data_IF_674310747951
#
_entry.id   IF_674310747951
#
_cell.length_a   1.000
_cell.length_b   1.000
_cell.length_c   1.000
_cell.angle_alpha   90.00
_cell.angle_beta   90.00
_cell.angle_gamma   90.00
#
_symmetry.space_group_name_H-M   'P 1'
#
loop_
_entity.id
_entity.type
_entity.pdbx_description
1 polymer ?
#
# COMPACT_ATOMS: atom_id res chain seq x y z
N UNK A 1 28.73 -5.96 -9.82
CA UNK A 1 29.50 -7.03 -10.03
C UNK A 1 29.09 -7.77 -10.87
N UNK A 2 30.24 -8.14 -11.94
CA UNK A 2 29.91 -8.31 -13.40
C UNK A 2 29.42 -10.12 -13.24
N UNK A 3 29.66 -10.93 -12.48
CA UNK A 3 29.39 -11.75 -11.99
C UNK A 3 28.51 -12.46 -11.03
N UNK A 4 27.31 -11.26 -10.99
CA UNK A 4 26.43 -12.15 -10.03
C UNK A 4 24.97 -12.16 -10.57
N UNK A 5 24.60 -13.43 -10.12
CA UNK A 5 23.37 -13.92 -10.46
C UNK A 5 22.34 -13.20 -9.83
N UNK A 6 21.70 -12.29 -11.05
CA UNK A 6 20.39 -11.84 -10.26
C UNK A 6 18.77 -12.47 -10.68
N UNK A 7 18.24 -12.64 -9.85
CA UNK A 7 17.04 -12.58 -9.82
C UNK A 7 15.59 -11.50 -9.33
N UNK A 8 14.85 -11.57 -10.12
CA UNK A 8 13.60 -10.01 -9.63
C UNK A 8 12.03 -11.30 -9.39
N UNK A 9 12.02 -10.71 -7.80
CA UNK A 9 10.78 -11.66 -7.20
C UNK A 9 10.02 -10.56 -6.76
N UNK A 10 8.40 -11.20 -6.30
CA UNK A 10 7.36 -9.94 -5.88
C UNK A 10 8.03 -9.78 -4.44
N UNK A 11 7.89 -8.51 -4.02
CA UNK A 11 7.82 -8.08 -2.66
C UNK A 11 6.47 -7.98 -1.64
N UNK A 12 6.02 -8.76 -1.09
CA UNK A 12 4.47 -8.75 -0.30
C UNK A 12 4.14 -7.57 0.13
N UNK A 13 5.20 -6.20 0.37
CA UNK A 13 4.86 -5.49 0.83
C UNK A 13 4.81 -3.93 -0.14
N UNK A 14 3.85 -3.44 0.13
CA UNK A 14 2.91 -2.23 -0.60
C UNK A 14 3.62 -1.17 -0.65
N UNK A 15 4.11 -0.01 -1.48
CA UNK A 15 3.69 1.11 -0.89
C UNK A 15 2.42 1.63 -0.94
N UNK A 16 2.31 2.59 0.15
CA UNK A 16 1.05 2.91 0.32
C UNK A 16 0.93 4.33 1.13
N UNK A 17 -0.73 5.03 0.30
CA UNK A 17 -1.06 6.19 1.12
C UNK A 17 -1.73 5.96 2.33
N UNK A 18 -0.90 6.52 3.72
CA UNK A 18 -0.89 6.84 4.92
C UNK A 18 -1.87 7.71 5.12
N UNK A 19 -3.26 7.50 5.68
CA UNK A 19 -4.41 8.40 5.90
C UNK A 19 -4.24 9.17 7.33
N UNK A 20 -3.84 9.81 8.15
CA UNK A 20 -4.44 9.72 9.32
C UNK A 20 -5.83 10.30 9.58
N UNK A 21 -7.13 9.51 10.17
CA UNK A 21 -8.22 9.41 10.24
C UNK A 21 -8.38 10.43 11.43
N UNK A 22 -7.86 10.54 12.13
CA UNK A 22 -8.20 11.67 13.48
C UNK A 22 -7.63 12.64 13.33
N UNK A 23 -7.34 13.80 12.31
CA UNK A 23 -7.15 14.75 12.26
C UNK A 23 -7.77 15.41 10.76
N UNK A 24 -8.18 16.36 11.05
CA UNK A 24 -9.03 17.41 9.75
C UNK A 24 -8.28 17.88 8.96
N UNK A 25 -8.39 17.77 7.55
CA UNK A 25 -10.28 17.76 7.12
C UNK A 25 -9.71 15.94 6.83
N UNK A 26 -8.95 15.04 7.11
CA UNK A 26 -8.61 14.04 6.90
C UNK A 26 -9.61 12.62 7.51
N UNK A 27 -10.27 13.21 8.29
CA UNK A 27 -11.58 12.04 9.22
C UNK A 27 -12.40 12.43 8.21
N UNK A 28 -12.85 13.01 7.37
CA UNK A 28 -13.87 13.23 6.37
C UNK A 28 -13.45 11.80 4.90
N UNK A 29 -14.42 11.09 5.42
CA UNK A 29 -14.24 9.70 4.07
C UNK A 29 -14.26 10.02 2.81
N UNK A 30 -15.08 11.00 2.47
CA UNK A 30 -15.12 11.68 0.94
C UNK A 30 -13.98 12.12 0.87
N UNK A 31 -12.98 12.92 1.61
CA UNK A 31 -11.61 13.46 1.24
C UNK A 31 -10.69 12.57 1.10
N UNK A 32 -10.80 11.16 2.01
CA UNK A 32 -9.61 9.78 1.33
C UNK A 32 -10.03 9.23 0.24
N UNK A 33 -11.51 9.28 -0.21
CA UNK A 33 -11.97 8.58 -1.50
C UNK A 33 -11.27 9.05 -2.25
N UNK A 34 -11.16 10.85 -2.86
CA UNK A 34 -10.80 11.68 -3.48
C UNK A 34 -9.05 11.60 -4.09
N UNK A 35 -8.52 11.53 -2.52
CA UNK A 35 -7.08 10.90 -2.56
C UNK A 35 -7.13 9.73 -3.16
N UNK A 36 -7.82 8.93 -3.15
CA UNK A 36 -7.59 7.22 -3.52
C UNK A 36 -7.89 7.02 -5.11
N UNK A 37 -9.14 8.14 -5.33
CA UNK A 37 -9.50 8.38 -7.05
C UNK A 37 -8.26 9.39 -8.32
N UNK A 38 -7.51 10.06 -6.85
CA UNK A 38 -6.67 10.78 -8.10
C UNK A 38 -5.00 9.66 -8.51
N UNK A 39 -4.83 8.73 -8.10
CA UNK A 39 -4.23 7.87 -8.06
C UNK A 39 -4.26 7.19 -9.46
N UNK A 40 -2.90 7.11 -10.13
CA UNK A 40 -2.21 6.64 -11.41
C UNK A 40 -1.49 5.13 -11.02
N UNK A 41 -2.14 3.95 -10.45
CA UNK A 41 -1.08 3.08 -9.75
C UNK A 41 -0.38 2.52 -11.01
N UNK A 42 -0.18 3.09 -12.25
CA UNK A 42 0.35 1.85 -13.59
C UNK A 42 1.61 3.66 -13.38
N UNK A 43 1.47 4.64 -13.14
CA UNK A 43 2.05 5.80 -13.44
C UNK A 43 3.89 5.06 -12.33
N UNK A 44 3.14 5.15 -11.38
CA UNK A 44 4.08 4.43 -10.00
C UNK A 44 5.11 2.76 -11.00
N UNK A 45 4.42 2.16 -10.97
CA UNK A 45 5.02 0.97 -11.73
C UNK A 45 6.41 1.35 -12.84
N UNK A 46 5.66 2.46 -13.91
CA UNK A 46 6.42 2.49 -15.16
C UNK A 46 7.35 3.39 -14.64
N UNK A 47 7.47 3.95 -13.75
CA UNK A 47 8.42 5.13 -13.65
C UNK A 47 9.43 5.12 -12.68
N UNK A 48 8.94 4.51 -11.19
CA UNK A 48 9.66 4.02 -10.00
C UNK A 48 10.15 2.65 -9.80
N UNK A 49 9.26 1.65 -10.84
CA UNK A 49 10.39 -0.07 -10.95
C UNK A 49 10.29 0.14 -12.27
N UNK A 50 10.43 0.89 -13.29
CA UNK A 50 10.71 0.67 -14.61
C UNK A 50 9.83 -0.37 -15.62
N UNK A 51 8.45 -0.52 -14.99
CA UNK A 51 7.56 -1.73 -15.04
C UNK A 51 7.91 -3.08 -14.48
N UNK A 52 8.41 -3.33 -13.54
CA UNK A 52 8.81 -4.29 -12.39
C UNK A 52 7.75 -4.21 -11.19
N UNK A 53 6.65 -4.16 -11.52
CA UNK A 53 5.22 -4.44 -10.25
C UNK A 53 4.03 -4.68 -10.37
N UNK A 54 3.54 -4.76 -9.06
CA UNK A 54 2.21 -4.94 -9.20
C UNK A 54 1.23 -4.44 -8.59
N UNK A 55 -0.33 -4.16 -9.55
CA UNK A 55 -1.57 -3.73 -8.77
C UNK A 55 -2.34 -4.30 -7.77
N UNK A 56 -2.35 -3.43 -7.21
CA UNK A 56 -3.52 -4.95 -5.68
C UNK A 56 -4.01 -3.75 -4.80
N UNK A 57 -4.78 -4.89 -4.17
CA UNK A 57 -5.33 -4.08 -2.92
C UNK A 57 -4.21 -3.83 -1.29
N UNK A 58 -5.13 -4.21 -0.25
CA UNK A 58 -4.14 -4.56 0.58
C UNK A 58 -3.88 -5.94 0.93
N UNK A 59 -3.94 -6.73 0.19
CA UNK A 59 -3.76 -8.44 0.27
C UNK A 59 -2.35 -7.92 -0.89
N UNK A 60 -1.53 -9.16 -1.05
CA UNK A 60 -0.46 -8.84 -2.25
C UNK A 60 -1.23 -9.42 -3.10
N UNK A 61 -1.42 -8.99 -4.30
CA UNK A 61 -1.82 -9.38 -6.02
C UNK A 61 -1.25 -10.83 -6.40
N UNK A 62 -2.18 -11.19 -6.93
CA UNK A 62 -2.06 -12.63 -8.06
C UNK A 62 -0.53 -12.37 -8.84
N UNK A 63 -0.30 -13.67 -9.10
CA UNK A 63 -0.42 -14.91 -8.99
C UNK A 63 0.35 -15.28 -7.24
N UNK A 64 1.24 -15.01 -6.78
CA UNK A 64 1.93 -14.67 -5.74
C UNK A 64 0.86 -14.26 -4.34
N UNK A 65 0.50 -13.76 -4.02
CA UNK A 65 -0.52 -13.85 -3.11
C UNK A 65 -2.15 -14.48 -3.37
N UNK A 66 -2.02 -15.84 -2.61
CA UNK A 66 -3.51 -16.27 -2.86
C UNK A 66 -4.69 -16.02 -2.03
N UNK A 67 -4.20 -14.73 -1.71
CA UNK A 67 -5.62 -14.13 -0.86
C UNK A 67 -6.06 -12.96 -2.23
N UNK A 68 -5.07 -12.34 -3.20
CA UNK A 68 -5.26 -11.01 -3.76
C UNK A 68 -6.69 -11.46 -4.81
N UNK A 69 -6.86 -10.09 -4.65
CA UNK A 69 -8.05 -10.01 -5.84
C UNK A 69 -8.00 -10.08 -7.06
N UNK A 70 -8.64 -10.99 -8.06
CA UNK A 70 -8.61 -10.55 -9.21
C UNK A 70 -8.34 -9.59 -9.87
N UNK A 71 -8.06 -9.49 -10.94
CA UNK A 71 -8.14 -8.02 -11.80
C UNK A 71 -9.06 -7.85 -12.18
N UNK A 72 -10.48 -8.49 -12.76
CA UNK A 72 -11.91 -7.69 -12.93
C UNK A 72 -12.61 -7.73 -11.97
N UNK A 73 -11.62 -8.12 -10.53
CA UNK A 73 -12.95 -8.00 -9.26
C UNK A 73 -11.81 -6.71 -8.97
N UNK A 74 -10.86 -6.41 -8.97
CA UNK A 74 -10.16 -5.25 -8.42
C UNK A 74 -10.44 -4.16 -9.07
N UNK A 75 -10.59 -4.21 -10.34
CA UNK A 75 -11.24 -3.14 -11.41
C UNK A 75 -12.47 -2.50 -10.92
N UNK A 76 -13.06 -3.20 -10.58
CA UNK A 76 -14.82 -2.43 -10.06
C UNK A 76 -14.94 -2.03 -8.69
N UNK A 77 -13.17 -1.81 -7.82
CA UNK A 77 -13.28 -1.11 -6.99
C UNK A 77 -13.29 0.25 -6.77
N UNK A 78 -13.60 1.03 -6.04
CA UNK A 78 -13.28 2.11 -5.97
C UNK A 78 -12.02 2.65 -5.94
N UNK A 79 -11.33 4.07 -7.11
CA UNK A 79 -9.85 4.07 -7.35
C UNK A 79 -9.20 3.19 -7.62
N UNK A 80 -9.65 1.84 -8.39
CA UNK A 80 -9.09 0.76 -9.38
C UNK A 80 -9.34 0.39 -10.59
N UNK A 81 -10.35 1.77 -11.08
CA UNK A 81 -11.01 2.13 -12.40
C UNK A 81 -9.27 1.93 -13.28
N UNK A 82 -9.36 0.76 -14.72
CA UNK A 82 -8.29 1.38 -15.41
C UNK A 82 -8.31 2.94 -15.91
N UNK A 83 -9.67 3.55 -16.23
CA UNK A 83 -10.19 5.04 -16.75
C UNK A 83 -9.46 6.07 -15.84
N UNK A 84 -8.37 6.20 -15.24
CA UNK A 84 -8.28 7.24 -13.97
C UNK A 84 -8.30 8.54 -14.71
N UNK A 85 -8.57 8.88 -16.00
CA UNK A 85 -9.28 10.20 -16.10
C UNK A 85 -10.80 10.41 -15.39
N UNK A 86 -11.61 9.50 -15.70
CA UNK A 86 -13.22 9.34 -15.00
C UNK A 86 -12.53 9.38 -13.57
N UNK A 87 -11.82 8.47 -13.07
CA UNK A 87 -11.83 8.52 -11.34
C UNK A 87 -11.43 9.97 -11.20
N UNK A 88 -10.56 10.74 -12.04
CA UNK A 88 -9.62 11.89 -11.27
C UNK A 88 -10.72 13.11 -11.45
N UNK A 89 -11.65 12.83 -12.59
CA UNK A 89 -13.17 13.67 -12.61
C UNK A 89 -13.82 13.21 -11.29
N UNK A 90 -14.34 12.34 -11.16
CA UNK A 90 -14.96 11.98 -9.64
C UNK A 90 -14.24 12.63 -8.29
N UNK A 91 -13.05 12.45 -8.36
CA UNK A 91 -12.15 12.99 -7.17
C UNK A 91 -12.33 14.51 -6.94
N UNK A 92 -12.25 15.42 -8.19
CA UNK A 92 -12.32 16.26 -8.31
C UNK A 92 -13.77 17.17 -8.06
N UNK A 93 -15.56 16.24 -8.57
CA UNK A 93 -15.91 16.75 -8.38
C UNK A 93 -15.93 16.36 -6.26
N UNK A 94 -15.55 15.90 -5.87
CA UNK A 94 -15.64 15.48 -4.69
C UNK A 94 -15.15 16.57 -3.72
N UNK A 95 -14.07 17.27 -4.14
CA UNK A 95 -13.48 18.16 -3.83
C UNK A 95 -14.37 19.10 -3.86
N UNK A 96 -14.81 19.87 -4.74
CA UNK A 96 -15.31 20.73 -5.07
C UNK A 96 -16.53 20.96 -4.41
N UNK A 97 -17.26 20.19 -3.66
CA UNK A 97 -18.84 19.43 -2.77
C UNK A 97 -17.82 20.09 -1.87
N UNK A 98 -16.36 19.61 -1.19
CA UNK A 98 -16.24 19.75 0.09
C UNK A 98 -15.45 21.55 0.64
N UNK A 99 -15.23 22.21 -0.54
CA UNK A 99 -14.90 23.58 -1.15
C UNK A 99 -13.63 23.78 -1.14
N UNK A 100 -13.01 22.85 -2.06
CA UNK A 100 -11.97 22.86 -2.59
C UNK A 100 -11.47 22.55 -4.30
N UNK A 101 -10.57 23.91 -4.67
CA UNK A 101 -11.18 23.97 -6.37
C UNK A 101 -9.67 24.52 -6.92
N UNK A 102 -9.53 25.24 -7.97
CA UNK A 102 -8.71 25.77 -8.53
C UNK A 102 -8.07 26.96 -7.63
N UNK A 103 -9.06 27.32 -7.03
CA UNK A 103 -8.51 28.95 -6.40
C UNK A 103 -8.55 28.69 -4.81
N UNK A 104 -8.80 27.24 -4.43
CA UNK A 104 -9.20 26.71 -2.91
C UNK A 104 -8.56 25.73 -2.90
N UNK A 105 -6.65 25.36 -2.97
CA UNK A 105 -6.57 24.02 -2.88
C UNK A 105 -5.86 23.67 -1.79
N UNK A 106 -6.51 22.12 -1.19
CA UNK A 106 -5.83 21.64 0.01
C UNK A 106 -4.46 22.04 0.09
N UNK A 107 -3.94 22.35 1.15
CA UNK A 107 -2.39 22.33 1.34
C UNK A 107 -2.66 20.92 2.25
N UNK A 108 -1.19 20.01 1.92
CA UNK A 108 -1.07 19.13 3.06
C UNK A 108 1.06 18.56 3.01
N UNK A 109 0.99 18.15 4.18
CA UNK A 109 2.68 17.91 4.46
C UNK A 109 2.50 16.63 4.34
N UNK A 110 3.16 16.27 3.30
CA UNK A 110 3.63 14.33 2.84
C UNK A 110 4.54 13.80 3.83
N UNK A 111 4.42 13.37 4.88
CA UNK A 111 5.61 12.93 5.26
C UNK A 111 6.19 11.50 4.40
N UNK A 112 7.82 11.34 4.71
CA UNK A 112 7.78 9.90 3.66
C UNK A 112 9.61 9.52 4.59
N UNK A 113 9.84 8.37 4.23
CA UNK A 113 11.27 8.20 5.07
C UNK A 113 12.37 9.00 3.84
N UNK A 114 13.07 9.25 4.12
CA UNK A 114 14.35 10.04 3.85
C UNK A 114 15.33 9.26 3.17
N UNK A 115 14.90 8.32 2.25
CA UNK A 115 15.51 7.16 1.13
C UNK A 115 15.00 7.22 -0.03
N UNK A 116 15.75 6.66 -1.08
CA UNK A 116 15.12 7.00 -2.48
C UNK A 116 13.82 6.14 -2.50
N UNK A 117 13.51 4.54 -2.59
CA UNK A 117 12.60 4.33 -2.67
C UNK A 117 11.48 4.25 -1.73
N UNK A 118 11.47 5.71 -1.23
CA UNK A 118 10.07 5.77 -0.40
C UNK A 118 9.63 7.47 -0.72
N UNK A 119 11.13 8.21 -0.66
CA UNK A 119 11.43 9.82 -1.41
C UNK A 119 10.57 9.90 -2.61
N UNK A 120 11.26 9.24 -3.83
CA UNK A 120 11.05 9.55 -5.21
C UNK A 120 9.35 8.97 -5.81
N UNK A 121 8.72 7.77 -5.07
CA UNK A 121 7.78 7.45 -5.11
C UNK A 121 6.23 8.96 -4.24
N UNK A 122 6.93 9.44 -3.44
CA UNK A 122 6.57 10.49 -2.77
C UNK A 122 6.15 11.85 -3.81
N UNK A 123 7.27 12.28 -4.23
CA UNK A 123 7.90 13.11 -5.22
C UNK A 123 6.40 12.92 -6.30
N UNK A 124 6.06 11.52 -7.30
CA UNK A 124 5.20 11.29 -7.42
C UNK A 124 3.63 11.01 -7.11
N UNK A 125 3.27 10.71 -6.19
CA UNK A 125 2.30 10.77 -5.10
C UNK A 125 1.78 12.38 -4.75
N UNK A 126 2.93 13.13 -4.63
CA UNK A 126 2.60 14.97 -4.43
C UNK A 126 1.96 15.55 -5.64
N UNK A 127 2.64 14.73 -7.32
CA UNK A 127 1.89 15.41 -8.30
C UNK A 127 1.02 15.12 -8.70
N UNK A 128 0.40 13.52 -8.83
CA UNK A 128 -1.15 12.86 -8.53
C UNK A 128 -2.28 13.67 -8.05
N UNK A 129 -1.85 14.04 -6.80
CA UNK A 129 -2.94 14.68 -5.63
C UNK A 129 -3.20 15.54 -6.24
N UNK A 130 -2.43 16.55 -7.21
CA UNK A 130 -2.30 18.16 -7.47
C UNK A 130 -4.03 17.92 -8.77
N UNK A 131 -4.43 16.64 -9.48
CA UNK A 131 -5.00 15.99 -10.10
C UNK A 131 -6.81 16.36 -9.39
N UNK A 132 -6.63 16.22 -8.14
CA UNK A 132 -7.63 16.58 -6.84
C UNK A 132 -7.64 18.05 -6.15
N UNK A 133 -6.98 18.73 -6.55
CA UNK A 133 -6.77 20.11 -5.98
C UNK A 133 -6.05 19.95 -4.26
N UNK A 134 -5.26 19.08 -4.81
CA UNK A 134 -4.57 18.82 -3.10
C UNK A 134 -2.86 19.32 -3.78
N UNK A 135 -2.24 20.27 -3.02
CA UNK A 135 -0.93 21.02 -3.17
C UNK A 135 -0.29 20.12 -2.20
N UNK A 136 0.52 18.83 -2.20
CA UNK A 136 1.45 18.49 -1.45
C UNK A 136 2.82 19.35 -1.17
N UNK A 137 3.30 19.65 -0.24
CA UNK A 137 4.61 20.02 0.43
C UNK A 137 5.34 18.34 1.35
N UNK A 138 6.50 18.24 0.84
CA UNK A 138 7.53 16.95 0.99
C UNK A 138 8.14 16.91 2.54
N UNK A 139 7.65 16.80 3.10
CA UNK A 139 8.28 15.92 4.36
C UNK A 139 9.36 15.23 4.71
N UNK A 140 10.51 15.09 4.00
CA UNK A 140 11.49 13.82 4.32
C UNK A 140 11.65 13.83 6.09
N UNK A 141 11.77 12.21 6.05
CA UNK A 141 11.92 12.02 7.65
C UNK A 141 12.89 11.33 7.87
N UNK A 142 14.10 11.54 8.16
CA UNK A 142 15.19 9.92 8.72
C UNK A 142 14.47 8.79 9.38
N UNK A 143 14.60 8.06 8.81
CA UNK A 143 14.26 6.02 9.45
C UNK A 143 13.75 5.82 10.77
N UNK A 144 14.87 6.45 11.70
CA UNK A 144 14.97 6.46 12.86
C UNK A 144 13.72 7.17 13.63
N UNK A 145 14.01 8.30 12.92
CA UNK A 145 12.33 9.25 13.13
C UNK A 145 10.52 9.05 12.52
N UNK A 146 11.05 8.32 11.20
CA UNK A 146 9.49 7.75 11.10
C UNK A 146 8.82 7.21 11.26
N UNK A 147 9.41 6.05 12.44
CA UNK A 147 8.44 5.06 13.23
C UNK A 147 7.83 5.60 14.39
N UNK A 148 8.35 6.25 14.72
CA UNK A 148 8.37 6.90 16.31
C UNK A 148 7.33 8.06 16.30
N UNK A 149 7.54 8.68 14.90
CA UNK A 149 6.03 9.29 14.19
C UNK A 149 4.74 9.31 13.95
N UNK A 150 4.69 7.92 12.96
CA UNK A 150 3.73 6.75 12.60
C UNK A 150 3.16 6.56 13.74
N UNK A 151 4.10 5.56 14.89
CA UNK A 151 3.22 5.39 16.11
C UNK A 151 2.56 6.41 16.72
N UNK A 152 3.01 7.31 16.94
CA UNK A 152 2.39 8.60 18.22
C UNK A 152 1.22 9.74 16.83
N UNK A 153 0.90 8.97 15.31
CA UNK A 153 0.24 9.69 14.47
C UNK A 153 0.36 11.40 14.24
N UNK A 154 1.82 11.42 14.13
CA UNK A 154 2.44 12.82 14.52
C UNK A 154 2.90 12.92 12.91
N UNK A 155 1.48 12.48 12.33
CA UNK A 155 1.42 12.95 10.75
C UNK A 155 0.28 13.57 10.37
N UNK A 156 -0.01 14.13 9.02
CA UNK A 156 -1.02 14.25 8.01
C UNK A 156 -1.73 12.86 7.20
N UNK A 157 -0.61 12.62 6.71
CA UNK A 157 -0.49 12.11 5.27
C UNK A 157 0.46 11.69 5.01
N UNK A 158 1.06 10.58 5.10
CA UNK A 158 2.43 9.95 4.48
C UNK A 158 2.63 9.17 3.38
N UNK A 159 3.79 8.76 2.93
CA UNK A 159 4.29 8.03 2.02
C UNK A 159 4.72 6.80 2.60
N UNK A 160 3.91 5.27 3.10
CA UNK A 160 4.00 4.27 3.71
C UNK A 160 4.38 3.05 3.12
N UNK A 161 4.71 2.22 4.29
CA UNK A 161 4.55 0.88 3.24
C UNK A 161 3.47 0.00 4.10
N UNK A 162 2.35 -0.75 3.45
CA UNK A 162 1.56 -1.55 4.02
C UNK A 162 2.42 -3.21 4.05
N UNK A 163 1.89 -3.97 4.90
CA UNK A 163 2.44 -5.70 4.78
C UNK A 163 1.34 -6.36 4.50
N UNK A 164 0.80 -7.31 3.68
CA UNK A 164 -0.12 -8.34 3.76
C UNK A 164 0.97 -9.34 4.14
N UNK A 165 0.21 -9.81 5.01
CA UNK A 165 1.00 -11.28 5.65
C UNK A 165 0.15 -12.52 4.66
N UNK A 166 1.16 -13.80 4.59
CA UNK A 166 1.16 -14.75 4.57
C UNK A 166 -0.17 -15.17 4.25
N UNK A 167 -0.96 -14.92 5.42
CA UNK A 167 -2.42 -15.14 6.32
C UNK A 167 -2.91 -13.90 6.65
N UNK A 168 -4.38 -13.43 5.90
CA UNK A 168 -4.87 -12.35 6.09
C UNK A 168 -4.95 -11.70 7.64
N UNK A 169 -5.36 -12.82 8.19
CA UNK A 169 -5.35 -12.41 9.90
C UNK A 169 -4.11 -11.58 10.46
N UNK A 170 -3.15 -11.53 10.05
CA UNK A 170 -1.60 -10.89 9.83
C UNK A 170 -1.59 -9.85 10.22
N UNK A 171 -2.75 -9.21 8.70
CA UNK A 171 -2.35 -7.62 8.21
C UNK A 171 -3.49 -7.29 8.64
N UNK A 172 -4.66 -8.20 8.84
CA UNK A 172 -6.09 -7.46 8.99
C UNK A 172 -6.20 -6.82 10.79
N UNK A 173 -5.73 -8.27 11.28
CA UNK A 173 -6.05 -7.75 13.18
C UNK A 173 -5.01 -6.57 13.60
N UNK A 174 -3.61 -6.69 12.94
CA UNK A 174 -2.60 -5.88 13.26
C UNK A 174 -3.03 -4.62 13.36
N UNK A 175 -3.91 -4.34 11.91
CA UNK A 175 -3.66 -2.56 11.21
C UNK A 175 -5.06 -2.17 11.07
N UNK A 176 -6.41 -3.30 10.49
CA UNK A 176 -7.42 -2.16 10.35
C UNK A 176 -8.23 -2.45 11.39
N UNK A 177 -8.37 -3.71 12.28
CA UNK A 177 -9.46 -3.58 13.31
C UNK A 177 -9.55 -2.11 14.43
N UNK A 178 -10.70 -1.92 14.84
CA UNK A 178 -10.37 -0.98 15.24
C UNK A 178 -9.56 -1.13 17.08
N UNK A 179 -9.01 -0.39 16.91
CA UNK A 179 -7.73 -0.20 18.40
C UNK A 179 -6.36 -1.75 17.94
N UNK A 180 -6.39 -1.69 16.87
CA UNK A 180 -5.34 -2.40 16.65
C UNK A 180 -3.80 -2.05 16.84
N UNK A 181 -2.77 -3.05 17.11
CA UNK A 181 -1.43 -2.69 17.64
C UNK A 181 -0.81 -1.80 16.91
N UNK A 182 -0.84 -1.43 15.96
CA UNK A 182 -0.17 -1.57 14.39
C UNK A 182 -1.27 -0.46 13.48
N UNK A 183 -2.35 0.09 14.37
CA UNK A 183 -3.07 1.03 13.75
C UNK A 183 -2.30 2.36 13.60
N UNK A 184 -1.98 2.73 12.69
CA UNK A 184 -1.00 3.74 12.72
C UNK A 184 -1.55 5.23 12.25
N UNK A 185 -3.28 4.78 11.77
CA UNK A 185 -3.47 5.42 10.78
C UNK A 185 -5.09 6.33 12.12
N UNK A 186 -5.12 5.35 12.90
CA UNK A 186 -6.09 5.52 13.89
C UNK A 186 -7.85 5.04 12.94
N UNK A 187 -7.88 4.38 11.88
CA UNK A 187 -9.09 3.66 11.03
C UNK A 187 -9.40 2.66 12.09
N UNK A 188 -10.76 3.28 12.06
CA UNK A 188 -12.06 2.18 12.81
C UNK A 188 -13.02 2.13 12.13
N UNK A 189 -13.97 1.01 11.75
CA UNK A 189 -15.19 0.62 11.27
C UNK A 189 -15.62 -0.69 11.94
N UNK A 190 -16.38 -0.56 12.83
CA UNK A 190 -17.17 -1.97 13.29
C UNK A 190 -17.58 -2.76 12.60
N UNK A 191 -17.77 -2.77 10.92
CA UNK A 191 -18.18 -3.55 9.97
C UNK A 191 -17.12 -3.88 9.75
N UNK A 192 -15.82 -3.69 9.34
CA UNK A 192 -14.65 -4.22 8.94
C UNK A 192 -14.10 -4.85 10.37
N UNK A 193 -14.25 -4.64 11.37
CA UNK A 193 -13.89 -5.82 12.32
C UNK A 193 -14.26 -7.22 12.83
N UNK A 194 -16.30 -6.74 12.00
CA UNK A 194 -16.97 -8.23 12.55
C UNK A 194 -16.78 -8.83 11.11
N UNK A 195 -16.40 -8.04 9.71
CA UNK A 195 -15.71 -8.95 8.66
C UNK A 195 -14.44 -10.02 8.98
N UNK A 196 -13.65 -9.36 9.39
CA UNK A 196 -12.36 -9.99 9.92
C UNK A 196 -12.72 -10.76 10.66
N UNK A 197 -13.46 -10.70 11.69
CA UNK A 197 -13.87 -11.83 12.61
C UNK A 197 -14.17 -13.24 11.82
N UNK A 198 -15.32 -12.73 10.81
CA UNK A 198 -16.01 -13.71 10.04
C UNK A 198 -15.34 -14.57 9.14
N UNK A 199 -14.05 -13.72 8.95
CA UNK A 199 -13.30 -14.28 7.75
C UNK A 199 -12.35 -15.71 8.51
N UNK A 200 -11.64 -15.04 9.69
CA UNK A 200 -10.54 -15.77 10.35
C UNK A 200 -11.20 -16.98 10.93
N UNK A 201 -12.43 -17.36 11.06
CA UNK A 201 -13.39 -18.65 11.19
C UNK A 201 -13.65 -19.53 10.08
N UNK A 202 -13.72 -18.78 9.13
CA UNK A 202 -13.60 -19.58 8.12
C UNK A 202 -12.90 -20.72 7.64
N UNK A 203 -13.13 -22.00 7.88
CA UNK A 203 -12.38 -23.11 7.03
C UNK A 203 -12.30 -23.07 5.69
N UNK A 204 -13.19 -22.92 5.22
CA UNK A 204 -13.33 -23.05 3.48
C UNK A 204 -12.10 -22.01 3.09
N UNK A 205 -11.05 -22.82 2.38
CA UNK A 205 -10.33 -21.63 1.78
C UNK A 205 -10.88 -20.47 0.90
N UNK A 206 -11.56 -21.16 -0.17
CA UNK A 206 -12.50 -20.24 -1.60
C UNK A 206 -13.48 -19.30 -0.56
N UNK A 207 -13.82 -19.80 0.56
CA UNK A 207 -15.16 -18.84 1.00
C UNK A 207 -14.21 -17.44 2.04
N UNK A 208 -13.35 -18.14 2.39
CA UNK A 208 -12.41 -17.20 3.15
C UNK A 208 -11.70 -15.95 2.40
N UNK A 209 -11.54 -16.91 0.69
CA UNK A 209 -10.79 -15.50 0.21
C UNK A 209 -12.39 -14.34 -0.01
N UNK A 210 -13.47 -14.96 -0.72
CA UNK A 210 -14.36 -14.09 -1.14
C UNK A 210 -14.93 -13.12 0.25
N UNK A 211 -14.46 -13.27 1.89
CA UNK A 211 -14.87 -12.60 2.88
C UNK A 211 -13.36 -12.18 3.16
N UNK A 212 -12.15 -12.07 2.53
CA UNK A 212 -11.42 -11.07 2.55
C UNK A 212 -11.20 -10.18 1.28
N UNK A 213 -11.87 -10.52 0.39
CA UNK A 213 -12.56 -9.35 -0.21
C UNK A 213 -13.46 -8.72 -0.18
N UNK A 214 -14.50 -8.93 0.27
CA UNK A 214 -15.55 -7.85 1.16
C UNK A 214 -14.97 -6.73 2.25
N UNK A 215 -13.80 -7.76 2.32
CA UNK A 215 -13.21 -6.50 4.06
C UNK A 215 -12.29 -5.15 2.90
N UNK A 216 -11.48 -5.94 1.87
CA UNK A 216 -10.50 -5.25 0.69
C UNK A 216 -11.59 -4.34 0.46
N UNK A 217 -12.40 -4.69 -0.10
CA UNK A 217 -14.16 -3.47 -1.03
C UNK A 217 -14.28 -2.32 0.50
N UNK A 218 -14.33 -2.88 1.35
CA UNK A 218 -14.75 -1.67 2.49
C UNK A 218 -13.57 -1.02 2.68
N UNK A 219 -12.40 -1.51 2.83
CA UNK A 219 -11.37 -0.61 3.18
C UNK A 219 -11.01 0.50 2.07
N UNK A 220 -11.76 -0.27 0.52
CA UNK A 220 -11.30 0.82 -0.44
C UNK A 220 -12.17 1.43 -0.20
N UNK A 221 -13.43 1.02 -0.24
CA UNK A 221 -14.67 2.25 0.23
C UNK A 221 -14.37 3.18 0.89
N UNK A 222 -13.92 2.98 2.02
CA UNK A 222 -13.59 4.16 3.05
C UNK A 222 -12.05 4.63 3.09
N UNK A 223 -11.06 4.83 2.14
CA UNK A 223 -10.17 4.99 1.33
C UNK A 223 -9.05 5.02 3.07
N UNK A 224 -8.95 3.24 2.98
CA UNK A 224 -8.41 3.50 4.84
C UNK A 224 -7.26 3.58 4.74
N UNK A 225 -6.65 2.95 3.56
CA UNK A 225 -4.97 3.29 3.06
C UNK A 225 -4.95 2.55 2.06
N UNK A 226 -4.93 3.47 1.22
CA UNK A 226 -5.13 3.29 -0.48
C UNK A 226 -3.72 2.41 -0.62
N UNK A 227 -3.37 1.28 -1.19
CA UNK A 227 -2.31 0.75 -1.87
C UNK A 227 -1.77 1.50 -2.97
N UNK A 228 -1.03 1.67 -3.31
CA UNK A 228 -0.05 2.30 -4.70
C UNK A 228 0.06 1.52 -5.81
N UNK A 229 1.20 0.48 -4.94
CA UNK A 229 2.17 -0.61 -6.29
C UNK A 229 2.26 -1.78 -4.63
N UNK A 230 2.86 -2.85 -5.92
CA UNK A 230 3.92 -3.91 -5.12
C UNK A 230 4.86 -3.25 -5.77
N UNK A 231 6.40 -3.76 -5.51
CA UNK A 231 7.41 -3.59 -5.86
C UNK A 231 7.61 -4.74 -6.44
N UNK A 232 9.12 -5.19 -7.21
CA UNK A 232 9.63 -6.10 -7.54
C UNK A 232 11.05 -6.16 -7.28
N UNK A 233 11.65 -7.02 -6.01
CA UNK A 233 13.20 -6.34 -5.77
C UNK A 233 13.97 -7.62 -6.22
N UNK A 234 15.42 -7.12 -6.88
CA UNK A 234 16.31 -8.00 -6.88
C UNK A 234 17.14 -8.39 -5.91
N UNK A 235 17.09 -9.76 -6.30
CA UNK A 235 18.42 -10.58 -5.01
C UNK A 235 18.90 -10.67 -5.82
N UNK A 236 20.60 -10.59 -5.56
CA UNK A 236 21.60 -10.78 -6.28
C UNK A 236 22.52 -11.62 -5.39
N UNK A 237 23.34 -12.66 -5.79
CA UNK A 237 23.96 -13.46 -5.55
C UNK A 237 25.39 -13.96 -6.25
N UNK A 238 26.05 -13.86 -5.13
CA UNK A 238 27.18 -14.38 -5.74
C UNK A 238 27.33 -16.28 -6.25
N UNK A 239 27.72 -16.15 -7.67
CA UNK A 239 27.72 -18.00 -8.11
C UNK A 239 27.86 -19.10 -7.42
N UNK A 240 28.51 -18.65 -6.20
CA UNK A 240 29.25 -19.39 -5.39
C UNK A 240 28.92 -19.77 -3.94
N UNK A 241 27.63 -18.55 -4.11
CA UNK A 241 26.12 -19.10 -2.99
C UNK A 241 25.63 -19.85 -3.44
N UNK A 242 25.23 -20.91 -2.72
CA UNK A 242 24.03 -22.35 -3.68
C UNK A 242 23.15 -22.44 -2.08
N UNK A 243 22.17 -22.83 -2.60
CA UNK A 243 20.85 -23.16 -1.51
C UNK A 243 20.06 -21.90 -1.72
N UNK A 244 20.44 -20.63 -1.66
CA UNK A 244 19.14 -19.49 -1.60
C UNK A 244 18.04 -20.08 -2.14
N UNK A 245 16.77 -19.62 -1.17
CA UNK A 245 15.23 -19.88 -1.49
C UNK A 245 14.64 -18.42 -1.83
N UNK A 246 14.75 -17.54 -2.94
CA UNK A 246 13.73 -16.39 -3.11
C UNK A 246 12.42 -16.96 -3.08
N UNK A 247 11.67 -16.72 -2.02
CA UNK A 247 9.88 -16.45 -1.79
C UNK A 247 9.81 -14.71 -1.63
N UNK A 248 8.36 -15.20 -1.91
CA UNK A 248 7.80 -13.28 -1.49
C UNK A 248 7.85 -13.44 -0.21
N UNK A 249 7.74 -12.16 0.49
CA UNK A 249 8.02 -11.81 1.37
C UNK A 249 9.71 -12.02 2.38
N UNK A 250 10.69 -12.52 1.78
CA UNK A 250 12.08 -12.81 2.00
C UNK A 250 11.94 -11.84 2.95
N UNK A 251 12.09 -10.64 3.49
CA UNK A 251 12.32 -9.71 4.26
C UNK A 251 11.48 -10.13 5.49
N UNK A 252 10.43 -10.57 5.78
CA UNK A 252 9.73 -10.99 6.80
C UNK A 252 9.97 -12.71 6.92
N UNK A 253 10.18 -13.22 6.17
CA UNK A 253 10.64 -14.90 6.19
C UNK A 253 12.20 -15.28 6.44
N UNK A 254 12.90 -14.34 7.13
CA UNK A 254 14.04 -14.23 6.91
C UNK A 254 14.95 -14.97 5.59
N UNK A 255 14.65 -14.68 5.12
CA UNK A 255 15.16 -15.61 3.60
C UNK A 255 15.52 -16.82 3.64
N UNK A 256 15.00 -17.49 4.79
CA UNK A 256 15.58 -18.67 4.70
C UNK A 256 16.88 -19.33 3.84
N UNK A 257 17.83 -18.80 5.24
CA UNK A 257 19.12 -18.71 5.21
C UNK A 257 19.37 -20.32 5.55
N UNK A 258 18.44 -21.13 6.01
CA UNK A 258 19.25 -22.79 6.52
C UNK A 258 19.81 -23.66 5.07
N UNK A 259 19.38 -23.48 4.70
CA UNK A 259 20.14 -24.30 3.36
C UNK A 259 20.88 -23.60 2.39
N UNK A 260 21.55 -22.43 3.09
CA UNK A 260 22.64 -21.82 1.71
C UNK A 260 24.03 -22.03 2.75
N UNK A 261 25.17 -22.31 1.71
CA UNK A 261 25.94 -22.48 1.84
C UNK A 261 27.27 -22.04 0.89
N UNK A 262 27.91 -22.01 1.22
CA UNK A 262 29.58 -21.91 -0.23
C UNK A 262 29.99 -22.64 -0.56
N UNK A 263 29.81 -22.89 -1.71
CA UNK A 263 30.88 -23.47 -3.18
C UNK A 263 32.21 -23.07 -2.63
N UNK A 264 33.11 -23.70 -2.20
CA UNK A 264 34.13 -23.63 -2.14
C UNK A 264 35.14 -23.82 -3.31
N UNK A 265 35.92 -23.09 -4.58
CA UNK A 265 36.90 -23.83 -4.83
C UNK A 265 38.11 -23.68 -4.95
#
# INVERSE_FOLDING_TARGET
MPQAICEVSPEGVSRTLAINHRVAPFDQRELRRAMALSLDRKVFIDIITAGHGDIGGVMQPLPEGIWGMPPEILHALPAYDPDVQKSRTEARQIMEKLGYGPGNRLKVKLMTRDVPSFRDPAVLLMDQLKEAYIDGDLEPVDTTNFFPRMVRRDFSVALSAGAGGNDPDQGLYTTYVCNAENNRMGYCNPEVDGLTDRQSREADQERRKQRVWDIERKLAEDGAQPALYYPRLATCRQPYVKGLTIIVNSIYNGWRMEDVWLDQH
#
